data_IF_503387846428
#
_entry.id   IF_503387846428
#
_cell.length_a   1.000
_cell.length_b   1.000
_cell.length_c   1.000
_cell.angle_alpha   90.00
_cell.angle_beta   90.00
_cell.angle_gamma   90.00
#
_symmetry.space_group_name_H-M   'P 1'
#
loop_
_entity.id
_entity.type
_entity.pdbx_description
1 polymer ?
#
# COMPACT_ATOMS: atom_id res chain seq x y z
N UNK A 1 -3.90 24.74 20.23
CA UNK A 1 -3.55 23.27 19.56
C UNK A 1 -2.50 22.71 20.80
N UNK A 2 -1.50 23.49 21.43
CA UNK A 2 -0.31 22.62 22.44
C UNK A 2 -1.22 21.67 23.92
N UNK A 3 -2.11 22.97 24.43
CA UNK A 3 -2.70 22.60 25.63
C UNK A 3 -3.95 21.18 25.47
N UNK A 4 -4.31 21.05 24.09
CA UNK A 4 -4.99 19.50 23.79
C UNK A 4 -3.90 18.58 23.62
N UNK A 5 -2.60 18.77 23.45
CA UNK A 5 -1.83 17.41 23.04
C UNK A 5 -0.98 17.18 24.32
N UNK A 6 -0.89 18.05 25.01
CA UNK A 6 -0.49 17.92 26.59
C UNK A 6 -1.53 16.92 27.49
N UNK A 7 -2.62 17.16 27.32
CA UNK A 7 -3.63 16.76 28.34
C UNK A 7 -3.68 14.64 27.99
N UNK A 8 -3.76 14.20 26.68
CA UNK A 8 -3.39 13.03 26.50
C UNK A 8 -2.92 12.43 25.13
N UNK A 9 -1.14 12.41 25.63
CA UNK A 9 -0.21 12.00 24.56
C UNK A 9 -0.68 11.30 23.92
N UNK A 10 -1.13 9.97 23.99
CA UNK A 10 -1.35 8.81 23.05
C UNK A 10 -2.90 9.46 22.25
N UNK A 11 -3.89 10.33 22.35
CA UNK A 11 -4.33 11.17 21.64
C UNK A 11 -4.09 11.88 20.17
N UNK A 12 -2.81 12.68 20.85
CA UNK A 12 -2.14 13.67 19.68
C UNK A 12 -1.51 12.24 18.94
N UNK A 13 -0.71 11.38 18.94
CA UNK A 13 -0.17 10.68 18.34
C UNK A 13 -1.10 9.81 17.08
N UNK A 14 -2.11 9.38 18.13
CA UNK A 14 -3.52 8.61 17.44
C UNK A 14 -3.95 9.42 16.16
N UNK A 15 -4.00 10.87 16.45
CA UNK A 15 -4.33 11.90 16.03
C UNK A 15 -3.51 11.86 14.42
N UNK A 16 -2.44 12.18 14.63
CA UNK A 16 -0.94 12.47 13.80
C UNK A 16 -1.08 11.28 12.76
N UNK A 17 -1.62 10.42 13.43
CA UNK A 17 -0.92 8.90 12.57
C UNK A 17 -2.34 8.37 11.58
N UNK A 18 -3.37 9.09 12.38
CA UNK A 18 -5.02 8.48 11.29
C UNK A 18 -4.38 9.88 10.27
N UNK A 19 -4.27 10.90 10.63
CA UNK A 19 -4.02 11.99 9.56
C UNK A 19 -3.30 11.98 8.04
N UNK A 20 -1.94 11.04 8.75
CA UNK A 20 -0.70 10.97 8.23
C UNK A 20 -1.27 9.72 7.15
N UNK A 21 -2.34 8.64 7.60
CA UNK A 21 -2.61 7.61 7.16
C UNK A 21 -3.43 8.10 5.47
N UNK A 22 -4.49 8.95 6.11
CA UNK A 22 -5.29 9.58 5.39
C UNK A 22 -4.34 10.00 3.78
N UNK A 23 -3.34 10.76 4.64
CA UNK A 23 -2.62 12.13 3.30
C UNK A 23 -1.95 10.44 2.44
N UNK A 24 -1.41 9.24 3.20
CA UNK A 24 -0.80 8.40 2.74
C UNK A 24 -1.59 7.57 1.69
N UNK A 25 -3.04 7.89 1.84
CA UNK A 25 -4.56 6.89 0.88
C UNK A 25 -4.22 8.19 0.25
N UNK A 26 -4.48 9.21 0.02
CA UNK A 26 -4.74 10.36 -0.74
C UNK A 26 -3.58 10.18 -2.00
N UNK A 27 -2.43 10.42 -1.57
CA UNK A 27 -0.99 10.73 -1.95
C UNK A 27 -0.72 9.58 -3.05
N UNK A 28 -0.88 8.12 -2.45
CA UNK A 28 -0.85 7.20 -2.78
C UNK A 28 -1.00 6.81 -4.49
N UNK A 29 -2.09 7.68 -5.38
CA UNK A 29 -1.34 7.39 -6.82
C UNK A 29 -0.93 8.71 -7.26
N UNK A 30 -0.46 9.47 -6.54
CA UNK A 30 0.63 11.01 -6.75
C UNK A 30 1.81 10.48 -7.88
N UNK A 31 2.40 9.50 -7.44
CA UNK A 31 3.54 9.13 -8.79
C UNK A 31 2.91 8.63 -10.05
N UNK A 32 1.67 8.38 -10.07
CA UNK A 32 1.29 7.48 -11.09
C UNK A 32 0.40 8.68 -12.46
N UNK A 33 0.00 9.87 -11.21
CA UNK A 33 -0.56 10.96 -11.78
C UNK A 33 0.52 11.75 -12.33
N UNK A 34 1.74 11.93 -11.88
CA UNK A 34 2.89 13.12 -12.06
C UNK A 34 3.52 11.85 -13.40
N UNK A 35 3.06 10.82 -13.72
CA UNK A 35 3.96 10.09 -14.65
C UNK A 35 3.29 9.98 -16.11
N UNK A 36 2.33 9.70 -15.70
CA UNK A 36 1.36 9.37 -16.55
C UNK A 36 0.14 10.40 -17.57
N UNK A 37 0.14 11.44 -16.69
CA UNK A 37 -0.71 12.33 -17.15
C UNK A 37 -0.03 14.17 -16.84
N UNK A 38 0.01 14.73 -18.45
CA UNK A 38 0.22 15.87 -18.46
C UNK A 38 -0.30 17.05 -17.33
N UNK A 39 -0.05 17.61 -16.33
CA UNK A 39 0.15 18.95 -15.29
C UNK A 39 0.38 20.01 -15.35
N UNK A 40 -0.04 21.16 -15.47
CA UNK A 40 0.24 22.20 -15.91
C UNK A 40 0.94 22.49 -14.16
N UNK A 41 0.05 22.08 -13.18
CA UNK A 41 0.42 22.48 -11.78
C UNK A 41 0.21 21.60 -10.68
N UNK A 42 0.95 21.78 -9.80
CA UNK A 42 0.83 20.58 -8.62
C UNK A 42 -0.32 20.49 -8.04
N UNK A 43 -0.94 22.22 -7.79
CA UNK A 43 -2.71 21.24 -7.10
C UNK A 43 -3.28 20.68 -7.99
N UNK A 44 -3.44 20.78 -9.06
CA UNK A 44 -3.89 19.99 -10.23
C UNK A 44 -3.41 18.13 -10.22
N UNK A 45 -2.49 17.69 -9.51
CA UNK A 45 -1.71 16.49 -9.10
C UNK A 45 -2.82 15.87 -8.19
N UNK A 46 -2.48 17.12 -6.97
CA UNK A 46 -3.31 16.63 -5.64
C UNK A 46 -4.91 16.21 -6.19
N UNK A 47 -5.40 17.29 -6.59
CA UNK A 47 -6.79 17.06 -6.96
C UNK A 47 -7.35 15.86 -7.86
N UNK A 48 -6.31 15.41 -9.02
CA UNK A 48 -6.63 14.32 -9.87
C UNK A 48 -6.67 13.60 -9.12
N UNK A 49 -5.33 13.04 -8.10
CA UNK A 49 -5.32 11.60 -7.11
C UNK A 49 -6.70 11.82 -6.26
N UNK A 50 -6.56 13.08 -5.60
CA UNK A 50 -8.26 12.80 -4.76
C UNK A 50 -9.07 12.33 -5.73
N UNK A 51 -9.60 12.48 -6.45
CA UNK A 51 -11.00 12.11 -7.54
C UNK A 51 -10.65 10.63 -7.97
N UNK A 52 -9.66 10.59 -8.15
CA UNK A 52 -9.40 8.75 -8.89
C UNK A 52 -9.06 8.02 -7.47
N UNK A 53 -8.87 8.51 -6.29
CA UNK A 53 -8.83 7.51 -5.12
C UNK A 53 -10.30 7.05 -4.72
N UNK A 54 -11.61 8.59 -5.01
CA UNK A 54 -12.73 8.69 -4.60
C UNK A 54 -13.17 7.46 -6.01
N UNK A 55 -13.14 7.60 -6.87
CA UNK A 55 -13.51 7.13 -7.46
C UNK A 55 -13.25 5.33 -7.32
N UNK A 56 -12.14 4.99 -7.39
CA UNK A 56 -11.55 3.67 -7.80
C UNK A 56 -10.66 2.97 -6.24
N UNK A 57 -11.10 3.69 -4.86
CA UNK A 57 -10.05 3.33 -4.52
C UNK A 57 -9.95 1.75 -3.85
N UNK A 58 -11.44 1.11 -4.31
CA UNK A 58 -11.71 -0.87 -4.47
C UNK A 58 -10.52 -1.68 -5.13
N UNK A 59 -10.40 -0.91 -6.26
CA UNK A 59 -9.80 -2.09 -7.41
C UNK A 59 -8.45 -0.91 -7.26
N UNK A 60 -7.99 0.43 -6.62
CA UNK A 60 -6.98 0.49 -6.27
C UNK A 60 -5.89 -0.07 -5.49
N UNK A 61 -6.73 -0.26 -4.09
CA UNK A 61 -6.31 -0.84 -3.14
C UNK A 61 -6.22 -2.53 -2.81
N UNK A 62 -7.48 -3.18 -3.84
CA UNK A 62 -7.57 -4.62 -3.84
C UNK A 62 -5.47 -5.50 -3.80
N UNK A 63 -5.43 -4.76 -5.03
CA UNK A 63 -3.84 -5.59 -5.34
C UNK A 63 -2.82 -5.49 -3.94
N UNK A 64 -2.83 -4.30 -3.22
CA UNK A 64 -2.34 -4.35 -1.94
C UNK A 64 -2.92 -5.53 -0.33
N UNK A 65 -4.45 -5.48 -0.86
CA UNK A 65 -5.11 -6.57 0.31
C UNK A 65 -4.28 -8.11 -0.29
N UNK A 66 -4.38 -8.51 -1.50
CA UNK A 66 -3.40 -9.68 -2.12
C UNK A 66 -2.20 -9.75 -1.81
N UNK A 67 -1.42 -8.89 -1.83
CA UNK A 67 0.11 -8.84 -1.71
C UNK A 67 0.15 -8.79 -0.01
N UNK A 68 -0.33 -8.19 1.02
CA UNK A 68 -0.35 -8.65 2.43
C UNK A 68 -0.86 -9.93 2.50
N UNK A 69 -1.74 -10.58 2.00
CA UNK A 69 -2.17 -12.30 2.51
C UNK A 69 -0.75 -13.24 2.55
N UNK A 70 -0.03 -13.10 1.65
CA UNK A 70 1.31 -14.29 1.88
C UNK A 70 2.14 -13.92 3.26
N UNK A 71 1.95 -12.68 3.11
CA UNK A 71 2.62 -12.27 4.41
C UNK A 71 1.93 -12.38 5.48
N UNK A 72 0.68 -12.31 6.11
CA UNK A 72 -0.13 -12.81 7.08
C UNK A 72 -0.14 -14.25 6.85
N UNK A 73 0.11 -14.67 5.92
CA UNK A 73 -0.27 -16.32 6.23
C UNK A 73 1.12 -17.41 6.19
N UNK A 74 2.11 -16.35 6.55
CA UNK A 74 3.65 -16.63 6.74
C UNK A 74 3.83 -17.37 7.92
N UNK A 75 4.50 -18.78 8.52
CA UNK A 75 5.06 -19.44 9.45
C UNK A 75 5.05 -17.94 11.19
N UNK A 76 6.11 -17.29 10.02
CA UNK A 76 6.78 -15.78 10.90
C UNK A 76 5.41 -15.04 10.53
N UNK A 77 4.91 -14.44 10.40
CA UNK A 77 4.16 -13.83 10.05
C UNK A 77 2.71 -13.31 11.00
N UNK A 78 2.43 -14.03 11.44
CA UNK A 78 1.18 -14.03 12.36
C UNK A 78 1.72 -13.41 13.86
N UNK A 79 2.93 -14.05 14.49
CA UNK A 79 4.12 -13.97 15.16
C UNK A 79 4.34 -12.17 15.23
N UNK A 80 5.00 -12.01 14.41
CA UNK A 80 5.59 -10.39 13.97
C UNK A 80 4.13 -9.66 13.83
N UNK A 81 3.77 -10.09 13.11
CA UNK A 81 1.90 -8.89 13.19
C UNK A 81 1.86 -8.65 15.07
N UNK A 82 1.52 -9.74 15.74
CA UNK A 82 1.72 -9.34 17.37
C UNK A 82 2.57 -9.02 17.85
N UNK A 83 3.71 -9.24 17.55
CA UNK A 83 4.67 -8.55 18.22
C UNK A 83 4.89 -7.00 18.01
N UNK A 84 4.43 -6.36 17.10
CA UNK A 84 4.59 -4.77 16.13
C UNK A 84 3.02 -4.68 17.38
N UNK A 85 1.77 -5.24 17.28
CA UNK A 85 0.52 -4.30 17.74
C UNK A 85 0.95 -4.38 18.94
N UNK A 86 1.56 -5.04 19.97
CA UNK A 86 2.11 -5.08 21.76
C UNK A 86 2.31 -3.80 21.66
N UNK A 87 3.92 -3.58 20.47
CA UNK A 87 5.09 -2.29 20.77
C UNK A 87 4.22 -1.11 20.22
N UNK A 88 3.32 -0.93 19.33
CA UNK A 88 2.43 -0.05 18.91
C UNK A 88 1.48 0.75 19.95
N UNK A 89 1.31 -0.21 20.83
CA UNK A 89 0.37 -0.07 22.04
C UNK A 89 1.00 0.85 23.39
N UNK A 90 2.39 1.09 22.94
CA UNK A 90 2.94 1.40 24.17
C UNK A 90 3.95 2.77 24.02
N UNK A 91 3.19 3.74 23.17
CA UNK A 91 3.53 4.67 22.14
C UNK A 91 4.83 4.84 21.78
N UNK A 92 5.88 3.15 21.39
CA UNK A 92 6.88 3.33 20.70
C UNK A 92 6.24 3.46 19.35
N UNK A 93 6.09 4.43 18.72
CA UNK A 93 5.64 4.60 16.94
C UNK A 93 6.21 2.95 16.52
N UNK A 94 5.14 2.85 15.22
CA UNK A 94 5.61 1.80 14.21
C UNK A 94 7.33 2.71 13.72
N UNK A 95 7.97 1.49 13.86
CA UNK A 95 9.56 1.98 13.61
C UNK A 95 9.17 1.49 11.85
N UNK A 96 8.91 2.81 11.20
CA UNK A 96 9.25 2.66 9.43
C UNK A 96 9.95 1.23 9.04
N UNK A 97 11.25 1.57 9.60
CA UNK A 97 12.25 0.69 9.11
C UNK A 97 11.37 -1.03 9.67
N UNK A 98 10.73 -1.06 10.54
CA UNK A 98 10.17 -2.68 10.53
C UNK A 98 8.67 -3.07 9.69
N UNK A 99 8.46 -1.52 9.57
CA UNK A 99 6.82 -1.69 8.32
C UNK A 99 7.74 -2.35 6.74
N UNK A 100 8.84 -1.82 7.12
CA UNK A 100 9.41 -1.89 4.94
C UNK A 100 9.91 -3.40 5.25
N UNK A 101 10.84 -3.83 6.40
CA UNK A 101 11.22 -5.32 6.52
C UNK A 101 10.16 -6.65 6.64
N UNK A 102 8.56 -6.62 7.18
CA UNK A 102 7.84 -7.02 7.07
C UNK A 102 7.47 -8.09 6.13
N UNK A 103 7.24 -7.20 4.84
CA UNK A 103 7.29 -8.32 3.46
C UNK A 103 8.74 -9.32 3.55
N UNK A 104 9.99 -8.72 3.88
CA UNK A 104 10.74 -9.58 3.37
C UNK A 104 10.73 -10.96 4.56
N UNK A 105 10.68 -10.53 6.29
CA UNK A 105 10.54 -11.38 7.49
C UNK A 105 9.80 -11.96 6.61
N UNK A 106 8.27 -11.92 6.24
CA UNK A 106 7.26 -13.00 6.02
C UNK A 106 8.10 -13.95 4.76
N UNK A 107 8.58 -13.47 3.55
CA UNK A 107 9.10 -14.39 2.59
C UNK A 107 10.16 -15.13 3.34
N UNK A 108 10.74 -14.85 3.99
CA UNK A 108 12.04 -15.38 4.84
C UNK A 108 11.50 -16.65 6.02
N UNK A 109 10.55 -16.36 6.08
CA UNK A 109 9.91 -17.33 6.48
C UNK A 109 9.10 -18.66 6.01
N UNK A 110 8.62 -18.43 4.85
CA UNK A 110 7.96 -18.89 3.89
C UNK A 110 9.27 -19.81 3.12
N UNK A 111 10.96 -19.03 2.65
CA UNK A 111 11.94 -19.77 2.80
C UNK A 111 12.26 -20.73 3.60
N UNK A 112 12.51 -20.42 4.90
CA UNK A 112 12.66 -21.02 5.95
C UNK A 112 11.88 -22.42 6.33
N UNK A 113 10.66 -22.48 5.99
CA UNK A 113 9.32 -23.29 5.58
C UNK A 113 9.98 -24.46 4.30
N UNK A 114 10.78 -23.86 3.32
CA UNK A 114 11.08 -24.83 2.25
C UNK A 114 12.51 -25.49 2.54
N UNK A 115 13.26 -25.19 3.70
CA UNK A 115 14.57 -25.87 4.04
C UNK A 115 15.63 -25.04 3.65
N UNK A 116 15.28 -23.95 3.69
CA UNK A 116 16.52 -22.43 3.06
C UNK A 116 17.31 -22.30 4.06
N UNK A 117 18.70 -22.52 4.18
CA UNK A 117 19.55 -22.24 5.08
C UNK A 117 19.45 -20.41 4.70
N UNK A 118 19.91 -19.85 6.31
CA UNK A 118 20.33 -18.15 5.94
C UNK A 118 20.81 -17.59 4.80
N UNK A 119 21.76 -18.13 4.37
CA UNK A 119 22.90 -17.87 3.41
C UNK A 119 21.69 -17.91 2.00
N UNK A 120 21.34 -19.33 1.81
CA UNK A 120 20.20 -18.96 0.70
C UNK A 120 19.20 -18.30 0.58
N UNK A 121 18.28 -17.91 1.61
CA UNK A 121 17.45 -17.21 2.18
C UNK A 121 18.06 -15.36 1.48
N UNK A 122 19.24 -15.00 1.99
CA UNK A 122 19.48 -13.43 1.52
C UNK A 122 19.44 -13.57 -0.44
N UNK A 123 20.48 -14.53 -0.72
CA UNK A 123 20.60 -14.48 -2.17
C UNK A 123 19.33 -14.74 -2.45
N UNK A 124 18.41 -15.66 -2.41
CA UNK A 124 17.27 -15.59 -3.01
C UNK A 124 16.45 -14.21 -2.78
N UNK A 125 16.48 -13.48 -1.55
CA UNK A 125 15.52 -12.10 -1.39
C UNK A 125 16.26 -11.44 -2.06
N UNK A 126 17.64 -11.24 -2.15
CA UNK A 126 18.29 -10.36 -3.03
C UNK A 126 18.03 -10.33 -4.59
N UNK A 127 18.21 -11.19 -5.04
CA UNK A 127 17.63 -12.16 -6.42
C UNK A 127 16.25 -11.57 -7.17
N UNK A 128 15.42 -11.52 -5.97
CA UNK A 128 13.88 -11.62 -6.22
C UNK A 128 13.30 -10.30 -6.08
N UNK A 129 13.90 -9.33 -5.13
CA UNK A 129 13.28 -8.60 -4.74
C UNK A 129 13.09 -7.20 -6.01
N UNK A 130 14.28 -6.76 -6.66
CA UNK A 130 14.44 -6.00 -7.41
C UNK A 130 13.25 -6.42 -9.18
N UNK A 131 13.41 -7.32 -9.54
CA UNK A 131 12.25 -7.98 -10.18
C UNK A 131 10.91 -8.06 -9.98
N UNK A 132 10.76 -8.09 -8.70
CA UNK A 132 9.60 -8.13 -7.49
C UNK A 132 8.90 -6.83 -8.14
N UNK A 133 9.55 -5.97 -7.19
CA UNK A 133 9.77 -4.56 -7.16
C UNK A 133 9.15 -3.92 -8.49
N UNK A 134 9.79 -4.27 -9.46
CA UNK A 134 9.95 -3.76 -10.44
C UNK A 134 8.11 -3.88 -11.24
N UNK A 135 8.11 -5.39 -11.16
CA UNK A 135 7.01 -5.83 -11.58
C UNK A 135 5.61 -5.10 -10.99
N UNK A 136 5.84 -5.06 -9.94
CA UNK A 136 4.58 -4.29 -8.98
C UNK A 136 4.56 -2.66 -9.76
N UNK A 137 5.65 -2.44 -9.74
CA UNK A 137 5.57 -0.88 -10.24
C UNK A 137 4.45 -0.59 -11.77
N UNK A 138 5.61 -1.41 -12.66
CA UNK A 138 4.56 -1.45 -13.89
C UNK A 138 3.37 -2.09 -13.72
N UNK A 139 3.06 -3.45 -12.73
CA UNK A 139 1.46 -3.26 -12.71
C UNK A 139 0.77 -2.34 -12.16
N UNK A 140 1.22 -1.58 -11.19
CA UNK A 140 0.53 -0.36 -10.66
C UNK A 140 -0.08 1.25 -11.69
N UNK A 141 1.35 1.00 -12.55
CA UNK A 141 1.67 1.73 -13.45
C UNK A 141 0.13 1.19 -14.65
N UNK A 142 0.21 0.14 -15.13
CA UNK A 142 -0.61 -0.38 -15.59
C UNK A 142 -2.31 -0.60 -15.19
N UNK A 143 -2.06 -0.40 -14.24
CA UNK A 143 -3.51 -0.47 -13.54
C UNK A 143 -4.20 0.92 -13.38
N UNK A 144 -3.24 1.86 -13.22
CA UNK A 144 -3.46 3.19 -13.11
C UNK A 144 -4.30 3.47 -13.88
N UNK A 145 -3.29 3.32 -15.32
CA UNK A 145 -4.18 3.80 -16.67
C UNK A 145 -5.21 3.17 -16.81
N UNK A 146 -5.61 2.00 -16.91
CA UNK A 146 -6.50 1.12 -17.02
C UNK A 146 -8.01 1.92 -16.27
N UNK A 147 -7.54 2.14 -15.25
CA UNK A 147 -8.61 3.07 -14.63
C UNK A 147 -9.22 4.47 -14.73
N UNK A 148 -7.80 5.12 -15.26
CA UNK A 148 -7.85 6.66 -15.34
C UNK A 148 -8.32 6.88 -16.78
N UNK A 149 -9.84 6.76 -17.09
CA UNK A 149 -10.82 7.74 -17.73
C UNK A 149 -12.15 6.97 -17.84
N UNK A 150 -12.08 5.40 -17.22
CA UNK A 150 -13.02 4.73 -17.10
C UNK A 150 -13.94 5.11 -15.38
N UNK A 151 -14.91 5.72 -15.70
CA UNK A 151 -15.78 5.74 -14.68
C UNK A 151 -16.73 4.88 -14.60
N UNK A 152 -16.98 4.26 -13.39
CA UNK A 152 -18.00 3.51 -12.81
C UNK A 152 -19.17 3.11 -13.56
N UNK A 153 -19.94 3.87 -13.55
CA UNK A 153 -20.57 4.49 -14.56
C UNK A 153 -20.78 4.16 -16.42
N UNK A 154 -19.80 4.81 -16.45
CA UNK A 154 -19.27 4.91 -18.00
C UNK A 154 -18.94 2.94 -18.04
N UNK A 155 -18.40 2.55 -17.57
CA UNK A 155 -18.67 0.70 -17.60
C UNK A 155 -19.92 0.26 -17.67
N UNK A 156 -20.68 0.92 -16.66
CA UNK A 156 -21.89 -0.13 -16.69
C UNK A 156 -22.65 0.01 -18.00
N UNK A 157 -22.72 1.19 -18.78
CA UNK A 157 -23.23 1.76 -19.86
C UNK A 157 -22.70 1.26 -20.37
N UNK A 158 -21.55 0.82 -21.06
CA UNK A 158 -20.91 0.01 -22.16
C UNK A 158 -21.28 -1.28 -22.28
N UNK A 159 -21.12 -2.21 -20.94
CA UNK A 159 -21.58 -2.91 -20.91
C UNK A 159 -23.22 -3.40 -21.05
N UNK A 160 -24.06 -2.05 -20.56
CA UNK A 160 -25.58 -2.44 -21.73
C UNK A 160 -25.56 -2.53 -23.25
N UNK A 161 -24.57 -1.52 -23.59
CA UNK A 161 -24.80 -1.25 -25.26
C UNK A 161 -24.07 -3.06 -26.00
N UNK A 162 -23.15 -3.31 -25.34
CA UNK A 162 -22.73 -4.48 -25.42
C UNK A 162 -23.57 -6.11 -25.27
N UNK A 163 -24.63 -5.77 -25.03
CA UNK A 163 -25.48 -6.75 -24.54
C UNK A 163 -27.18 -6.94 -25.65
N UNK A 164 -27.06 -5.52 -26.68
CA UNK A 164 -28.00 -5.15 -27.38
C UNK A 164 -27.25 -5.40 -28.52
N UNK A 165 -26.48 -6.14 -28.92
CA UNK A 165 -25.81 -6.43 -30.61
C UNK A 165 -25.85 -7.71 -30.52
#
# INVERSE_FOLDING_TARGET
>A
LDMGLQANPAYGQFLLSAFLFLVFILLNPAPEVIYQVRHDSTLEVFKTSYEFVMEHWVEWFLPFVLFILPVVLSPSGLQEFFSLSGRAGQGAGLDFLQILMLPLTAIGGWLSYLGLDSEGQEIVLLLLTPPVAMAILLFRGHLFASLHGSSRRQRLFSHQFNTRQ
#
